data_IF_575780210905
#
_entry.id   IF_575780210905
#
_cell.length_a   1.000
_cell.length_b   1.000
_cell.length_c   1.000
_cell.angle_alpha   90.00
_cell.angle_beta   90.00
_cell.angle_gamma   90.00
#
_symmetry.space_group_name_H-M   'P 1'
#
loop_
_entity.id
_entity.type
_entity.pdbx_description
1 polymer ?
#
# COMPACT_ATOMS: atom_id res chain seq x y z
N UNK A 1 9.75 20.44 20.34
CA UNK A 1 9.33 20.68 19.10
C UNK A 1 8.46 19.83 18.18
N UNK A 2 7.70 19.29 17.94
CA UNK A 2 7.00 17.96 17.87
C UNK A 2 6.92 17.78 16.12
N UNK A 3 7.26 16.53 15.85
CA UNK A 3 6.70 16.89 13.96
C UNK A 3 5.80 15.76 14.33
N UNK A 4 4.79 15.71 13.23
CA UNK A 4 3.25 14.84 12.96
C UNK A 4 3.13 14.97 11.73
N UNK A 5 3.02 13.67 10.95
CA UNK A 5 2.02 13.80 9.76
C UNK A 5 0.92 13.47 9.53
N UNK A 6 -0.03 13.71 10.91
CA UNK A 6 -1.08 13.77 10.95
C UNK A 6 -1.30 14.70 12.29
N UNK A 7 -1.37 16.08 11.57
CA UNK A 7 -2.00 17.04 13.10
C UNK A 7 -2.80 17.03 13.83
N UNK A 8 -3.79 16.33 13.04
CA UNK A 8 -5.50 16.66 13.31
C UNK A 8 -5.68 16.62 15.38
N UNK A 9 -4.93 15.18 15.70
CA UNK A 9 -4.94 15.07 17.29
C UNK A 9 -4.90 16.28 18.39
N UNK A 10 -3.66 16.60 17.44
CA UNK A 10 -2.47 17.88 18.24
C UNK A 10 -3.78 19.14 18.38
N UNK A 11 -4.92 19.06 17.07
CA UNK A 11 -5.34 20.52 17.28
C UNK A 11 -6.94 20.61 17.85
N UNK A 12 -7.09 19.20 18.71
CA UNK A 12 -8.38 18.69 19.24
C UNK A 12 -7.68 18.67 20.65
N UNK A 13 -6.84 19.12 21.23
CA UNK A 13 -6.20 18.82 22.51
C UNK A 13 -7.16 19.94 23.18
N UNK A 14 -7.17 19.82 24.73
CA UNK A 14 -8.32 20.63 25.72
C UNK A 14 -6.99 21.54 25.86
N UNK A 15 -7.07 22.95 25.77
CA UNK A 15 -6.74 23.98 26.26
C UNK A 15 -6.91 24.39 27.76
N UNK A 16 -7.79 23.52 28.11
CA UNK A 16 -7.99 23.60 29.71
C UNK A 16 -7.37 23.22 30.77
N UNK A 17 -6.42 23.69 31.60
CA UNK A 17 -5.44 23.20 32.64
C UNK A 17 -6.42 22.78 33.43
N UNK A 18 -5.88 21.14 34.32
CA UNK A 18 -6.17 21.01 35.14
C UNK A 18 -5.13 20.39 35.97
N UNK A 19 -4.62 21.52 36.62
CA UNK A 19 -3.25 21.36 37.34
C UNK A 19 -3.56 20.36 38.83
N UNK A 20 -4.74 19.75 38.60
CA UNK A 20 -4.88 18.98 39.78
C UNK A 20 -4.49 17.23 39.07
N UNK A 21 -4.40 17.59 37.34
CA UNK A 21 -4.53 16.17 37.06
C UNK A 21 -3.60 14.85 37.47
N UNK A 22 -3.72 13.96 38.15
CA UNK A 22 -2.97 12.91 38.56
C UNK A 22 -2.88 11.80 38.61
N UNK A 23 -2.06 10.73 36.93
CA UNK A 23 -2.54 9.44 36.81
C UNK A 23 -1.94 8.83 37.91
N UNK A 24 -2.51 7.36 38.74
CA UNK A 24 -1.78 7.06 39.23
C UNK A 24 -1.76 5.20 38.25
N UNK A 25 -0.24 5.03 38.11
CA UNK A 25 -0.03 3.96 37.44
C UNK A 25 0.97 3.35 38.12
N UNK A 26 1.01 2.10 38.45
CA UNK A 26 1.34 1.04 39.18
C UNK A 26 1.41 1.46 40.76
N UNK A 27 0.35 2.05 41.16
CA UNK A 27 0.32 2.65 42.96
C UNK A 27 1.10 3.96 42.61
N UNK A 28 2.05 4.58 41.79
CA UNK A 28 2.27 5.87 42.27
C UNK A 28 1.64 6.75 41.25
N UNK A 29 1.20 8.00 42.31
CA UNK A 29 1.02 8.99 41.64
C UNK A 29 2.03 9.90 40.41
N UNK A 30 1.93 10.11 39.09
CA UNK A 30 2.43 11.07 38.30
C UNK A 30 1.45 12.41 38.15
N UNK A 31 1.85 13.34 38.58
CA UNK A 31 1.21 14.66 37.59
C UNK A 31 1.29 14.38 36.26
N UNK A 32 0.03 14.06 35.63
CA UNK A 32 -0.24 14.27 34.11
C UNK A 32 0.25 15.66 33.48
N UNK A 33 1.52 15.95 33.26
CA UNK A 33 2.07 17.33 32.73
C UNK A 33 1.13 17.64 31.08
N UNK A 34 0.91 18.76 31.01
CA UNK A 34 -0.37 19.46 30.08
C UNK A 34 -0.27 18.32 28.52
N UNK A 35 -1.38 18.09 27.79
CA UNK A 35 -0.68 17.83 26.28
C UNK A 35 -0.18 18.71 25.70
N UNK A 36 0.56 18.32 24.38
CA UNK A 36 1.47 19.22 23.51
C UNK A 36 0.72 19.82 22.85
N UNK A 37 0.03 20.99 22.98
CA UNK A 37 -0.80 21.84 21.93
C UNK A 37 0.20 22.72 21.30
N UNK A 38 -0.20 23.17 20.05
CA UNK A 38 0.85 24.06 19.37
C UNK A 38 0.62 25.51 19.72
N UNK A 39 0.76 25.91 20.68
CA UNK A 39 0.15 27.10 21.07
C UNK A 39 1.11 28.16 20.40
N UNK A 40 2.04 28.33 20.21
CA UNK A 40 3.20 29.15 19.38
C UNK A 40 2.81 29.67 18.13
N UNK A 41 3.43 28.23 17.36
CA UNK A 41 3.63 28.19 15.91
C UNK A 41 2.99 26.67 15.41
N UNK A 42 2.46 26.07 13.96
CA UNK A 42 2.23 25.74 13.40
C UNK A 42 3.11 25.79 11.81
N UNK A 43 3.91 24.66 11.53
CA UNK A 43 4.36 24.52 10.54
C UNK A 43 4.31 24.10 9.50
N UNK A 44 3.70 23.76 8.37
CA UNK A 44 3.26 23.30 7.33
C UNK A 44 4.57 23.06 6.32
N UNK A 45 5.15 21.49 6.00
CA UNK A 45 6.47 21.61 5.30
C UNK A 45 5.66 21.03 4.29
N UNK A 46 6.19 21.81 2.81
CA UNK A 46 6.06 21.60 1.40
C UNK A 46 6.57 20.21 1.49
N UNK A 47 5.77 19.27 0.72
CA UNK A 47 6.50 18.21 -0.26
C UNK A 47 7.39 18.31 -1.39
N UNK A 48 8.35 17.46 -1.19
CA UNK A 48 8.83 17.16 -2.74
C UNK A 48 7.99 16.94 -3.90
N UNK A 49 8.69 17.61 -5.22
CA UNK A 49 7.71 17.56 -6.38
C UNK A 49 7.68 15.36 -6.38
N UNK A 50 8.69 15.11 -6.19
CA UNK A 50 9.01 13.21 -6.65
C UNK A 50 8.14 12.38 -5.19
N UNK A 51 7.64 13.30 -4.25
CA UNK A 51 7.44 12.36 -3.57
C UNK A 51 5.71 11.99 -3.96
N UNK A 52 5.21 11.24 -3.77
CA UNK A 52 3.68 10.66 -3.85
C UNK A 52 3.32 10.80 -2.89
N UNK A 53 2.31 11.76 -2.80
CA UNK A 53 1.27 11.79 -1.78
C UNK A 53 -0.11 11.53 -1.74
N UNK A 54 -0.83 11.78 -0.90
CA UNK A 54 -2.20 11.76 -1.31
C UNK A 54 -3.08 12.54 -2.33
N UNK A 55 -2.36 13.64 -2.61
CA UNK A 55 -3.15 14.63 -3.13
C UNK A 55 -2.86 14.56 -5.18
N UNK A 56 -1.34 13.53 -5.16
CA UNK A 56 -0.97 13.25 -6.61
C UNK A 56 -1.96 11.40 -6.85
N UNK A 57 -2.07 11.09 -5.83
CA UNK A 57 -2.89 9.72 -6.14
C UNK A 57 -4.14 9.75 -6.13
N UNK A 58 -5.20 10.81 -5.15
CA UNK A 58 -6.13 10.41 -5.25
C UNK A 58 -6.95 11.57 -6.12
N UNK A 59 -6.10 12.93 -6.39
CA UNK A 59 -6.39 14.29 -6.99
C UNK A 59 -6.96 15.17 -5.79
N UNK A 60 -6.72 16.31 -6.49
CA UNK A 60 -7.12 17.41 -5.34
C UNK A 60 -8.17 18.75 -6.75
N UNK A 61 -9.26 18.95 -5.74
CA UNK A 61 -9.89 20.17 -6.57
C UNK A 61 -9.80 21.69 -5.51
N UNK A 62 -9.36 22.21 -5.88
CA UNK A 62 -9.15 23.37 -5.32
C UNK A 62 -10.73 24.21 -4.99
N UNK A 63 -11.13 24.03 -4.00
CA UNK A 63 -12.60 24.71 -4.03
C UNK A 63 -12.32 26.24 -4.39
N UNK A 64 -11.75 26.81 -4.21
CA UNK A 64 -11.33 27.90 -4.27
C UNK A 64 -10.92 28.97 -5.76
N UNK A 65 -10.35 27.94 -6.29
CA UNK A 65 -9.55 28.01 -7.63
C UNK A 65 -10.62 27.44 -8.74
N UNK A 66 -11.09 26.17 -8.09
CA UNK A 66 -11.67 25.42 -9.25
C UNK A 66 -10.59 24.58 -10.06
N UNK A 67 -9.63 24.93 -9.85
CA UNK A 67 -8.25 23.95 -10.41
C UNK A 67 -8.33 22.60 -10.00
N UNK A 68 -8.24 21.46 -10.88
CA UNK A 68 -8.07 20.55 -10.44
C UNK A 68 -6.69 19.62 -10.33
N UNK A 69 -5.98 18.79 -10.44
CA UNK A 69 -5.38 17.80 -10.29
C UNK A 69 -5.51 16.78 -10.63
N UNK A 70 -5.61 15.79 -11.78
CA UNK A 70 -6.28 14.69 -12.06
C UNK A 70 -5.16 13.42 -11.11
N UNK A 71 -6.29 12.19 -10.81
CA UNK A 71 -5.37 11.66 -9.62
C UNK A 71 -4.48 11.01 -10.97
N UNK A 72 -3.14 10.22 -10.43
CA UNK A 72 -2.25 9.25 -11.14
C UNK A 72 -3.31 8.07 -11.46
N UNK A 73 -3.00 7.50 -12.90
CA UNK A 73 -3.82 6.47 -13.53
C UNK A 73 -2.93 5.40 -12.73
N UNK A 74 -2.92 5.08 -11.53
CA UNK A 74 -2.48 3.52 -10.68
C UNK A 74 -3.85 3.30 -9.59
N UNK A 75 -4.91 3.43 -9.74
CA UNK A 75 -6.02 3.23 -8.85
C UNK A 75 -6.68 1.77 -10.35
N UNK A 76 -7.27 0.66 -9.43
CA UNK A 76 -7.64 -0.43 -10.24
C UNK A 76 -9.29 -0.68 -9.24
N UNK A 77 -10.24 -0.12 -10.08
CA UNK A 77 -11.40 -0.67 -9.22
C UNK A 77 -11.85 -2.22 -9.06
N UNK A 78 -12.20 -2.77 -8.09
CA UNK A 78 -12.17 -4.07 -7.53
C UNK A 78 -14.02 -3.83 -7.67
N UNK A 79 -14.91 -4.68 -8.51
CA UNK A 79 -16.15 -3.94 -8.66
C UNK A 79 -16.78 -5.41 -7.46
N UNK A 80 -18.23 -4.54 -7.44
CA UNK A 80 -18.83 -5.67 -6.19
C UNK A 80 -19.34 -7.17 -6.58
N UNK A 81 -18.79 -7.51 -7.68
CA UNK A 81 -19.62 -8.66 -8.61
C UNK A 81 -18.68 -9.64 -8.15
N UNK A 82 -17.77 -9.36 -8.27
CA UNK A 82 -16.45 -10.16 -8.10
C UNK A 82 -16.08 -10.63 -6.43
N UNK A 83 -16.86 -10.25 -5.60
CA UNK A 83 -16.51 -10.27 -3.87
C UNK A 83 -18.25 -10.77 -3.97
N UNK A 84 -18.69 -11.14 -4.47
CA UNK A 84 -20.19 -11.37 -4.10
C UNK A 84 -20.34 -12.79 -4.53
N UNK A 85 -20.81 -13.85 -3.43
CA UNK A 85 -20.67 -13.56 -2.01
C UNK A 85 -19.49 -12.95 -1.34
N UNK A 86 -19.51 -12.34 -0.48
CA UNK A 86 -18.03 -11.37 -0.45
C UNK A 86 -16.80 -12.06 0.20
N UNK A 87 -15.98 -12.43 -0.65
CA UNK A 87 -14.98 -12.92 -0.51
C UNK A 87 -13.57 -12.60 0.87
N UNK A 88 -14.04 -11.16 0.74
CA UNK A 88 -13.30 -10.59 1.54
C UNK A 88 -14.60 -8.76 1.86
N UNK A 89 -15.51 -8.79 1.44
CA UNK A 89 -16.19 -8.00 2.44
C UNK A 89 -16.84 -8.36 3.72
N UNK A 90 -16.60 -6.67 4.49
CA UNK A 90 -16.94 -7.07 6.38
C UNK A 90 -16.99 -8.20 6.46
N UNK A 91 -15.77 -9.18 6.39
CA UNK A 91 -15.40 -9.85 7.36
C UNK A 91 -15.46 -9.39 9.23
N UNK A 92 -15.73 -9.96 9.48
CA UNK A 92 -16.77 -9.22 11.22
C UNK A 92 -16.64 -10.87 12.14
N UNK A 93 -17.13 -10.66 13.01
CA UNK A 93 -17.37 -11.67 14.31
C UNK A 93 -17.89 -12.76 13.73
N UNK A 94 -19.11 -12.99 12.60
CA UNK A 94 -20.10 -13.62 12.57
C UNK A 94 -19.57 -14.17 11.87
N UNK A 95 -18.38 -14.34 10.71
CA UNK A 95 -18.61 -14.70 9.67
C UNK A 95 -16.41 -14.73 9.57
N UNK A 96 -16.16 -14.81 10.84
CA UNK A 96 -14.27 -14.57 10.74
C UNK A 96 -14.03 -16.35 10.72
N UNK A 97 -14.72 -17.03 10.64
CA UNK A 97 -14.43 -18.61 10.59
C UNK A 97 -14.92 -19.46 9.39
N UNK A 98 -15.70 -18.35 8.62
CA UNK A 98 -16.07 -18.99 7.24
C UNK A 98 -14.88 -18.50 6.75
N UNK A 99 -13.91 -19.07 6.13
CA UNK A 99 -12.75 -19.29 5.47
C UNK A 99 -12.71 -19.63 3.97
N UNK A 100 -11.94 -18.50 3.19
CA UNK A 100 -12.06 -18.16 1.95
C UNK A 100 -11.48 -19.43 1.20
N UNK A 101 -12.33 -20.69 -0.14
CA UNK A 101 -11.39 -21.51 -0.14
C UNK A 101 -10.38 -21.06 -1.53
N UNK A 102 -10.85 -20.01 -2.41
CA UNK A 102 -9.97 -19.59 -3.57
C UNK A 102 -9.54 -18.13 -3.34
N UNK A 103 -9.03 -17.74 -4.17
CA UNK A 103 -8.63 -16.38 -4.47
C UNK A 103 -9.66 -15.69 -5.75
N UNK A 104 -10.38 -14.53 -5.18
CA UNK A 104 -10.83 -13.81 -6.19
C UNK A 104 -9.58 -13.25 -7.53
N UNK A 105 -10.81 -13.37 -8.49
CA UNK A 105 -9.82 -12.85 -9.99
C UNK A 105 -9.23 -11.65 -9.87
N UNK A 106 -9.94 -10.81 -9.31
CA UNK A 106 -8.87 -9.26 -8.68
C UNK A 106 -7.87 -9.47 -8.19
N UNK A 107 -7.71 -10.14 -7.39
CA UNK A 107 -6.53 -10.42 -6.33
C UNK A 107 -5.43 -11.29 -7.73
N UNK A 108 -6.24 -11.83 -8.07
CA UNK A 108 -4.67 -12.61 -8.96
C UNK A 108 -4.30 -12.04 -10.19
N UNK A 109 -5.36 -10.90 -10.83
CA UNK A 109 -5.17 -10.00 -11.70
C UNK A 109 -3.63 -8.87 -10.87
N UNK A 110 -3.88 -8.56 -9.77
CA UNK A 110 -2.92 -8.26 -8.91
C UNK A 110 -1.49 -8.65 -8.87
N UNK A 111 -1.73 -9.79 -8.39
CA UNK A 111 -0.43 -10.65 -8.59
C UNK A 111 0.22 -11.03 -10.01
N UNK A 112 -0.52 -11.00 -10.89
CA UNK A 112 -0.18 -10.67 -12.68
C UNK A 112 0.81 -9.33 -12.90
N UNK A 113 -0.42 -8.21 -12.08
CA UNK A 113 0.38 -6.63 -12.17
C UNK A 113 1.98 -7.30 -11.70
N UNK A 114 2.00 -7.63 -9.90
CA UNK A 114 3.27 -7.33 -9.47
C UNK A 114 4.04 -8.39 -10.14
N UNK A 115 4.05 -9.27 -10.99
CA UNK A 115 5.24 -10.27 -11.73
C UNK A 115 5.58 -9.12 -13.00
N UNK A 116 4.40 -8.50 -13.63
CA UNK A 116 5.03 -8.07 -14.43
C UNK A 116 5.55 -6.71 -13.68
N UNK A 117 5.65 -5.74 -13.02
CA UNK A 117 5.79 -5.40 -12.19
C UNK A 117 7.74 -5.09 -11.83
N UNK A 118 7.45 -6.02 -10.98
CA UNK A 118 8.79 -6.97 -11.15
C UNK A 118 9.71 -7.32 -12.18
N UNK A 119 9.41 -7.79 -13.71
CA UNK A 119 10.19 -8.06 -14.76
C UNK A 119 10.28 -6.32 -15.03
N UNK A 120 9.39 -5.54 -15.32
CA UNK A 120 10.21 -4.44 -15.81
C UNK A 120 10.89 -3.40 -14.81
N UNK A 121 10.83 -3.51 -13.77
CA UNK A 121 11.84 -3.31 -12.64
C UNK A 121 13.24 -3.91 -13.00
N UNK A 122 13.09 -4.73 -13.06
CA UNK A 122 14.61 -5.59 -13.68
C UNK A 122 14.69 -5.13 -15.10
N UNK A 123 14.59 -5.24 -15.69
CA UNK A 123 15.05 -3.84 -17.09
C UNK A 123 15.47 -2.06 -16.87
N UNK A 124 15.18 -2.24 -16.00
CA UNK A 124 15.29 -0.77 -15.16
C UNK A 124 16.34 -0.58 -14.31
N UNK A 125 16.96 -1.81 -14.48
CA UNK A 125 18.13 -2.02 -13.52
C UNK A 125 18.11 -2.35 -11.85
N UNK A 126 16.58 -2.51 -11.74
CA UNK A 126 16.05 -2.34 -10.45
C UNK A 126 16.43 -4.24 -9.92
N UNK A 127 17.17 -4.97 -10.28
CA UNK A 127 17.29 -6.81 -10.13
C UNK A 127 17.74 -6.77 -8.87
N UNK A 128 18.20 -6.14 -8.31
CA UNK A 128 18.58 -6.25 -6.48
C UNK A 128 18.45 -5.29 -5.83
N UNK A 129 17.02 -4.46 -6.24
CA UNK A 129 16.33 -3.77 -5.21
C UNK A 129 14.78 -4.42 -5.25
N UNK A 130 14.47 -4.31 -3.56
CA UNK A 130 13.40 -5.22 -2.99
C UNK A 130 12.25 -4.39 -4.15
N UNK A 131 11.09 -4.89 -4.24
CA UNK A 131 9.77 -5.27 -4.42
C UNK A 131 8.87 -5.89 -3.58
N UNK A 132 7.86 -5.19 -3.23
CA UNK A 132 6.84 -5.61 -2.19
C UNK A 132 5.38 -5.58 -3.00
N UNK A 133 4.61 -6.24 -3.09
CA UNK A 133 3.12 -6.39 -2.73
C UNK A 133 2.35 -6.47 -1.54
N UNK A 134 1.44 -5.49 -0.81
CA UNK A 134 0.32 -5.41 0.05
C UNK A 134 -0.95 -6.04 -0.19
N UNK A 135 -1.43 -7.24 0.65
CA UNK A 135 -2.67 -7.63 0.72
C UNK A 135 -2.75 -7.69 2.02
N UNK A 136 -4.04 -6.37 2.32
CA UNK A 136 -4.70 -6.10 3.16
C UNK A 136 -6.31 -6.06 3.15
N UNK A 137 -6.83 -7.60 3.46
CA UNK A 137 -8.33 -7.67 3.42
C UNK A 137 -8.78 -8.07 4.75
N UNK A 138 -7.99 -8.49 5.91
CA UNK A 138 -8.46 -8.99 6.70
C UNK A 138 -7.89 -8.68 8.17
N UNK A 139 -8.30 -8.70 9.01
CA UNK A 139 -7.77 -8.63 10.61
C UNK A 139 -7.93 -10.04 11.06
N UNK A 140 -8.32 -10.99 11.00
CA UNK A 140 -7.88 -12.20 11.65
C UNK A 140 -6.54 -12.72 10.84
N UNK A 141 -6.43 -13.34 12.01
CA UNK A 141 -5.25 -14.50 11.87
C UNK A 141 -5.40 -15.53 11.08
N UNK A 142 -6.72 -16.47 11.40
CA UNK A 142 -6.70 -17.84 10.84
C UNK A 142 -6.98 -17.05 9.15
N UNK A 143 -7.80 -15.70 8.94
CA UNK A 143 -7.70 -15.64 7.33
C UNK A 143 -6.59 -15.24 6.52
N UNK A 144 -5.85 -14.22 7.80
CA UNK A 144 -4.12 -13.96 6.58
C UNK A 144 -3.73 -15.18 6.49
N UNK A 145 -3.55 -16.26 7.35
CA UNK A 145 -3.01 -16.99 7.54
C UNK A 145 -3.66 -18.29 6.01
N UNK A 146 -4.77 -18.46 5.84
CA UNK A 146 -5.35 -19.30 4.68
C UNK A 146 -5.41 -18.48 3.36
N UNK A 147 -5.10 -16.77 3.15
CA UNK A 147 -5.06 -16.48 2.36
C UNK A 147 -3.59 -16.52 1.43
N UNK A 148 -2.41 -16.68 2.72
CA UNK A 148 -1.42 -17.01 2.91
C UNK A 148 -1.13 -18.47 2.26
N UNK A 149 -2.08 -19.07 2.34
CA UNK A 149 -1.62 -20.57 2.13
C UNK A 149 -1.83 -20.37 0.38
N UNK A 150 -3.22 -20.12 -0.03
CA UNK A 150 -4.04 -19.92 -1.40
C UNK A 150 -2.88 -19.17 -2.00
N UNK A 151 -2.60 -18.24 -1.52
CA UNK A 151 -1.13 -17.22 -2.32
C UNK A 151 -0.43 -18.05 -2.60
N UNK A 152 0.46 -18.61 -1.83
CA UNK A 152 1.67 -19.76 -2.05
C UNK A 152 1.14 -20.96 -3.44
N UNK A 153 0.26 -21.41 -3.03
CA UNK A 153 -0.23 -22.63 -4.11
C UNK A 153 -0.53 -21.70 -5.04
N UNK A 154 -0.74 -20.51 -5.56
CA UNK A 154 -1.13 -19.76 -6.70
C UNK A 154 0.44 -19.32 -7.12
N UNK A 155 0.91 -19.18 -6.51
CA UNK A 155 2.56 -18.88 -7.01
C UNK A 155 3.02 -19.81 -7.66
N UNK A 156 2.91 -21.07 -6.67
CA UNK A 156 3.74 -22.29 -7.01
C UNK A 156 3.17 -22.48 -8.64
N UNK A 157 1.71 -22.35 -8.87
CA UNK A 157 0.92 -22.95 -10.07
C UNK A 157 1.73 -21.70 -10.95
N UNK A 158 1.73 -20.14 -10.83
CA UNK A 158 1.90 -19.76 -12.00
C UNK A 158 3.48 -19.89 -12.14
N UNK A 159 4.17 -19.77 -11.80
CA UNK A 159 6.11 -20.67 -11.73
C UNK A 159 6.06 -21.82 -12.53
N UNK A 160 5.07 -22.55 -12.56
CA UNK A 160 5.21 -23.98 -13.25
C UNK A 160 4.33 -23.54 -14.78
N UNK A 161 3.61 -22.76 -14.89
CA UNK A 161 3.41 -21.88 -16.00
C UNK A 161 3.90 -21.77 -17.02
N UNK A 162 4.69 -20.28 -16.12
CA UNK A 162 5.69 -20.04 -16.86
C UNK A 162 6.99 -20.74 -16.92
N UNK A 163 7.28 -22.06 -16.11
CA UNK A 163 8.12 -22.63 -16.40
C UNK A 163 7.52 -24.18 -17.76
N UNK A 164 6.97 -24.37 -18.25
CA UNK A 164 5.84 -24.81 -19.06
C UNK A 164 5.97 -23.80 -20.23
N UNK A 165 6.21 -22.96 -20.33
CA UNK A 165 5.52 -22.18 -21.72
C UNK A 165 4.17 -21.81 -22.05
N UNK A 166 3.19 -21.74 -20.99
CA UNK A 166 1.52 -22.48 -20.74
C UNK A 166 0.99 -20.65 -21.92
N UNK A 167 1.08 -21.31 -22.77
CA UNK A 167 0.69 -20.14 -23.86
C UNK A 167 -0.32 -19.54 -23.53
N UNK A 168 -1.96 -19.71 -22.88
CA UNK A 168 -3.06 -19.38 -22.23
C UNK A 168 -2.10 -18.31 -21.09
N UNK A 169 -1.62 -18.57 -20.02
CA UNK A 169 -0.96 -18.13 -19.15
C UNK A 169 0.22 -16.74 -20.09
N UNK A 170 0.84 -16.69 -20.67
CA UNK A 170 1.80 -16.01 -21.21
C UNK A 170 0.63 -15.01 -21.99
N UNK A 171 0.07 -14.99 -22.64
CA UNK A 171 -0.91 -14.55 -23.46
C UNK A 171 -2.01 -13.68 -22.61
N UNK A 172 -1.83 -13.86 -21.19
CA UNK A 172 -2.50 -13.08 -20.22
C UNK A 172 -2.05 -12.50 -19.66
N UNK A 173 -1.09 -12.52 -19.56
CA UNK A 173 0.27 -11.59 -19.23
C UNK A 173 0.83 -10.76 -20.27
N UNK A 174 0.50 -10.71 -21.41
CA UNK A 174 1.10 -9.82 -22.84
C UNK A 174 -0.63 -8.90 -22.52
N UNK A 175 -1.87 -9.51 -22.75
CA UNK A 175 -2.96 -8.69 -22.20
C UNK A 175 -2.90 -8.24 -21.70
N UNK A 176 -2.10 -8.05 -20.21
CA UNK A 176 -2.55 -7.11 -19.18
C UNK A 176 -1.64 -6.23 -19.36
N UNK A 177 -0.41 -6.13 -19.63
CA UNK A 177 0.90 -5.88 -20.13
C UNK A 177 0.16 -4.46 -21.31
N UNK A 178 -0.41 -5.07 -22.07
CA UNK A 178 -0.52 -4.04 -23.13
C UNK A 178 -1.92 -3.19 -22.76
N UNK A 179 -2.88 -3.56 -21.82
CA UNK A 179 -4.13 -3.19 -21.77
C UNK A 179 -4.05 -2.38 -20.60
N UNK A 180 -2.78 -2.27 -19.67
CA UNK A 180 -3.02 -1.66 -18.43
C UNK A 180 -1.26 -1.03 -18.40
N UNK A 181 -0.07 -1.43 -18.46
CA UNK A 181 1.34 -1.28 -18.42
C UNK A 181 0.90 0.20 -19.47
N UNK A 182 1.06 -0.41 -20.83
CA UNK A 182 1.32 0.69 -21.40
C UNK A 182 0.64 1.79 -21.37
N UNK A 183 -0.68 1.78 -21.57
CA UNK A 183 -1.46 3.62 -21.19
C UNK A 183 -1.04 3.83 -19.76
N UNK A 184 -1.07 3.39 -18.78
CA UNK A 184 -0.82 3.91 -17.78
C UNK A 184 1.07 4.60 -17.70
N UNK A 185 1.69 3.33 -18.52
CA UNK A 185 3.34 4.25 -18.26
C UNK A 185 3.10 5.57 -19.63
N UNK A 186 2.32 5.83 -20.36
CA UNK A 186 2.16 7.28 -21.33
C UNK A 186 1.60 8.09 -20.20
N UNK A 187 0.20 7.48 -19.99
CA UNK A 187 -0.63 8.79 -18.88
C UNK A 187 0.61 9.39 -18.10
N UNK A 188 1.64 8.57 -16.88
CA UNK A 188 2.09 9.35 -16.28
C UNK A 188 3.48 10.03 -16.64
N UNK A 189 4.16 9.60 -17.93
CA UNK A 189 5.39 10.62 -18.52
C UNK A 189 4.17 11.93 -18.82
N UNK A 190 2.98 11.96 -19.47
CA UNK A 190 2.63 12.96 -20.11
C UNK A 190 2.11 14.15 -18.53
N UNK A 191 1.78 13.49 -17.67
CA UNK A 191 0.81 14.27 -16.52
C UNK A 191 2.29 13.95 -15.04
N UNK A 192 3.32 13.48 -15.51
CA UNK A 192 3.79 13.76 -13.90
C UNK A 192 4.37 15.67 -13.96
N UNK A 193 4.57 15.85 -12.75
CA UNK A 193 5.01 17.02 -12.15
C UNK A 193 6.63 17.02 -12.37
N UNK A 194 7.27 16.17 -12.85
CA UNK A 194 8.93 15.92 -12.83
C UNK A 194 9.13 15.03 -13.50
N UNK A 195 10.41 15.20 -14.17
CA UNK A 195 10.80 14.03 -14.75
C UNK A 195 11.59 12.92 -14.09
N UNK A 196 11.30 12.31 -14.35
CA UNK A 196 11.89 10.67 -13.90
C UNK A 196 12.53 9.83 -15.21
N UNK A 197 13.93 10.14 -16.18
CA UNK A 197 14.56 9.21 -17.27
C UNK A 197 14.12 7.87 -17.18
N UNK A 198 14.32 7.27 -15.75
CA UNK A 198 14.47 5.53 -15.57
C UNK A 198 13.18 4.90 -15.83
N UNK A 199 11.51 6.10 -15.71
CA UNK A 199 11.04 5.73 -16.48
C UNK A 199 10.37 5.52 -17.98
N UNK A 200 9.97 4.66 -18.82
CA UNK A 200 10.58 4.85 -19.74
C UNK A 200 9.53 3.16 -20.62
N UNK A 201 8.97 3.41 -22.02
CA UNK A 201 8.26 2.06 -22.15
C UNK A 201 9.11 1.09 -22.94
N UNK A 202 8.71 -0.25 -22.76
CA UNK A 202 9.29 -1.33 -22.87
C UNK A 202 8.46 -2.22 -23.89
N UNK A 203 9.18 -2.90 -24.89
CA UNK A 203 8.81 -4.11 -25.37
C UNK A 203 8.29 -5.28 -24.59
N UNK A 204 7.20 -5.89 -25.37
CA UNK A 204 6.37 -7.04 -24.86
C UNK A 204 7.98 -8.21 -24.62
N UNK A 205 8.31 -8.11 -25.84
CA UNK A 205 9.53 -9.35 -25.82
C UNK A 205 11.01 -8.92 -24.44
N UNK A 206 10.98 -7.75 -24.63
CA UNK A 206 12.09 -7.18 -23.60
C UNK A 206 11.42 -7.71 -22.01
N UNK A 207 10.11 -7.60 -21.78
CA UNK A 207 9.69 -7.84 -20.36
C UNK A 207 9.27 -9.41 -20.44
N UNK A 208 9.02 -9.65 -21.50
CA UNK A 208 8.46 -11.51 -21.35
C UNK A 208 10.26 -12.20 -21.06
N UNK A 209 10.82 -11.57 -21.07
CA UNK A 209 12.48 -12.46 -21.07
C UNK A 209 13.17 -12.24 -19.29
N UNK A 210 12.39 -11.50 -18.63
CA UNK A 210 12.11 -10.89 -17.21
C UNK A 210 11.23 -11.54 -16.46
N UNK A 211 9.92 -12.39 -16.92
CA UNK A 211 9.16 -12.39 -16.04
C UNK A 211 9.99 -14.01 -15.14
N UNK A 212 10.22 -14.46 -15.98
CA UNK A 212 10.46 -16.28 -15.53
C UNK A 212 11.92 -15.59 -14.01
N UNK A 213 13.14 -14.56 -14.43
CA UNK A 213 13.54 -14.28 -13.41
C UNK A 213 13.41 -13.53 -12.14
N UNK A 214 11.92 -12.66 -12.78
CA UNK A 214 11.91 -12.12 -11.88
C UNK A 214 10.43 -12.69 -10.41
N UNK A 215 9.80 -13.97 -11.13
CA UNK A 215 8.96 -14.85 -9.77
C UNK A 215 9.69 -15.64 -9.21
N UNK A 216 10.65 -15.92 -10.11
CA UNK A 216 11.49 -16.95 -8.98
C UNK A 216 11.87 -16.56 -7.75
N UNK A 217 11.96 -14.99 -7.64
CA UNK A 217 12.41 -14.45 -6.26
C UNK A 217 11.09 -14.03 -5.29
N UNK A 218 10.04 -14.99 -5.93
CA UNK A 218 8.70 -14.28 -4.90
C UNK A 218 8.69 -15.45 -3.66
N UNK A 219 8.10 -14.34 -2.47
CA UNK A 219 8.02 -14.79 -1.21
C UNK A 219 6.81 -14.15 -0.59
N UNK A 220 6.07 -15.02 -0.03
CA UNK A 220 4.89 -15.16 0.29
C UNK A 220 4.85 -15.09 2.25
N UNK A 221 4.48 -13.78 2.39
CA UNK A 221 4.73 -13.52 4.02
C UNK A 221 3.33 -13.49 4.62
N UNK A 222 3.04 -14.04 5.73
CA UNK A 222 2.09 -13.72 6.68
C UNK A 222 2.35 -12.58 7.76
N UNK A 223 1.94 -11.21 8.17
CA UNK A 223 2.34 -10.31 8.89
C UNK A 223 0.75 -10.79 10.03
N UNK A 224 0.83 -10.85 10.80
CA UNK A 224 0.10 -10.83 12.31
C UNK A 224 1.29 -10.77 13.50
N UNK A 225 0.41 -10.48 14.74
CA UNK A 225 0.35 -10.25 15.93
C UNK A 225 1.32 -11.55 16.84
N UNK A 226 0.50 -12.59 16.52
CA UNK A 226 0.92 -14.40 17.27
C UNK A 226 1.72 -14.77 16.80
N UNK A 227 2.59 -14.35 15.60
CA UNK A 227 3.98 -15.07 15.27
C UNK A 227 4.83 -14.34 16.11
N UNK A 228 5.23 -15.53 17.14
CA UNK A 228 5.49 -15.88 17.77
C UNK A 228 6.96 -16.74 17.14
N UNK A 229 8.26 -16.45 17.06
CA UNK A 229 9.42 -16.68 17.30
C UNK A 229 9.77 -18.45 17.41
N UNK A 230 8.87 -19.34 16.80
CA UNK A 230 9.04 -20.54 17.56
C UNK A 230 10.54 -20.95 16.22
N UNK A 231 11.39 -21.30 16.66
CA UNK A 231 12.77 -21.21 15.66
C UNK A 231 12.77 -22.40 14.68
N UNK A 232 11.76 -22.66 14.27
CA UNK A 232 11.43 -23.87 12.83
C UNK A 232 10.59 -23.41 12.18
N UNK A 233 9.89 -22.83 11.76
CA UNK A 233 9.18 -21.85 10.44
C UNK A 233 9.78 -20.16 9.59
N UNK A 234 10.83 -20.88 9.42
CA UNK A 234 11.36 -19.84 8.64
C UNK A 234 10.64 -18.82 7.51
N UNK A 235 9.32 -20.13 7.21
CA UNK A 235 8.14 -19.20 6.64
C UNK A 235 7.46 -18.28 7.34
N UNK A 236 7.51 -17.70 8.88
CA UNK A 236 6.21 -16.79 9.19
C UNK A 236 7.32 -16.30 10.35
N UNK A 237 7.62 -15.25 9.61
CA UNK A 237 9.21 -14.43 9.99
C UNK A 237 7.60 -13.06 10.21
N UNK A 238 7.52 -12.69 11.31
CA UNK A 238 6.93 -11.23 11.66
C UNK A 238 7.62 -10.37 11.09
N UNK A 239 8.80 -10.08 10.83
CA UNK A 239 9.21 -9.20 10.22
C UNK A 239 9.82 -9.61 9.17
N UNK A 240 10.02 -8.61 8.27
CA UNK A 240 9.94 -8.67 6.82
C UNK A 240 11.91 -7.60 6.97
N UNK A 241 12.69 -8.84 7.10
CA UNK A 241 13.98 -8.34 7.07
C UNK A 241 15.14 -7.65 5.75
N UNK A 242 14.63 -6.87 5.01
CA UNK A 242 15.36 -6.27 3.98
C UNK A 242 16.61 -6.45 3.72
N UNK A 243 17.24 -5.73 5.02
CA UNK A 243 18.67 -5.90 5.33
C UNK A 243 19.71 -7.53 4.79
N UNK A 244 19.03 -8.49 4.92
CA UNK A 244 19.11 -9.65 4.89
C UNK A 244 19.85 -10.19 3.58
N UNK A 245 18.87 -9.54 2.75
CA UNK A 245 18.35 -9.78 1.30
C UNK A 245 19.02 -8.72 0.44
N UNK A 246 19.52 -7.41 1.18
CA UNK A 246 20.26 -6.24 0.55
C UNK A 246 20.77 -6.46 -1.05
N UNK A 247 21.76 -7.62 -0.95
CA UNK A 247 22.37 -8.49 -1.97
C UNK A 247 21.63 -8.39 -3.30
N UNK A 248 21.12 -9.45 -3.22
CA UNK A 248 19.60 -9.83 -3.67
C UNK A 248 18.94 -9.64 -4.16
N UNK A 249 18.09 -8.50 -3.21
CA UNK A 249 17.15 -7.88 -3.93
C UNK A 249 15.64 -9.02 -3.05
N UNK A 250 14.69 -8.70 -2.75
CA UNK A 250 13.53 -9.68 -2.19
C UNK A 250 12.64 -9.18 -2.65
N UNK A 251 11.49 -10.69 -3.18
CA UNK A 251 10.47 -9.70 -3.96
C UNK A 251 8.96 -10.18 -3.25
N UNK A 252 8.55 -9.31 -2.21
CA UNK A 252 7.58 -9.92 -0.83
C UNK A 252 6.06 -9.73 -1.39
N UNK A 253 5.46 -10.75 -1.03
CA UNK A 253 3.64 -10.42 -1.03
C UNK A 253 3.67 -10.73 0.39
N UNK A 254 3.58 -9.26 0.95
CA UNK A 254 3.48 -9.26 2.37
C UNK A 254 1.64 -9.34 2.28
N UNK A 255 0.76 -10.31 3.05
CA UNK A 255 -0.42 -10.69 3.17
C UNK A 255 -0.40 -9.95 5.03
N UNK A 256 -1.39 -9.30 5.44
CA UNK A 256 -1.30 -8.69 6.61
C UNK A 256 -2.66 -8.17 7.41
N UNK A 257 -3.04 -7.96 8.33
CA UNK A 257 -3.73 -7.13 9.35
C UNK A 257 -3.13 -5.99 9.82
N UNK A 258 -3.75 -5.68 11.19
CA UNK A 258 -3.02 -4.61 11.64
C UNK A 258 -1.80 -3.87 12.03
N UNK A 259 -0.60 -5.06 12.09
CA UNK A 259 0.58 -4.90 12.08
C UNK A 259 1.06 -4.19 10.64
N UNK A 260 0.87 -4.53 9.45
CA UNK A 260 0.83 -3.69 8.36
C UNK A 260 0.79 -2.06 8.51
N UNK A 261 -0.10 -1.84 9.17
CA UNK A 261 -0.47 -0.58 9.43
C UNK A 261 0.87 0.37 9.88
N UNK A 262 1.16 -0.26 10.76
CA UNK A 262 2.12 0.18 11.74
C UNK A 262 3.47 -0.19 12.11
N UNK A 263 4.45 0.30 12.21
CA UNK A 263 5.58 -0.96 13.01
C UNK A 263 6.22 -1.86 12.18
N UNK A 264 6.02 -1.32 10.27
CA UNK A 264 6.48 -2.59 8.85
C UNK A 264 6.89 -1.42 8.32
N UNK A 265 8.35 -1.46 7.34
CA UNK A 265 8.49 -1.17 6.09
C UNK A 265 8.45 -1.96 5.05
N UNK A 266 7.74 -1.57 4.02
CA UNK A 266 7.35 -2.18 2.90
C UNK A 266 7.75 -1.14 1.85
N UNK A 267 9.42 -1.55 1.60
CA UNK A 267 10.24 -1.96 0.52
C UNK A 267 10.35 -1.67 -0.72
N UNK A 268 9.92 -0.75 -1.80
CA UNK A 268 9.93 -1.24 -3.28
C UNK A 268 8.50 -1.58 -3.10
N UNK A 269 7.21 -0.93 -2.22
CA UNK A 269 5.76 -1.00 -2.82
C UNK A 269 5.38 -0.58 -3.72
N UNK A 270 4.91 -1.57 -4.54
CA UNK A 270 4.60 -1.40 -5.95
C UNK A 270 2.94 -1.52 -6.46
N UNK A 271 2.73 -2.80 -5.74
CA UNK A 271 1.20 -3.37 -5.87
C UNK A 271 0.41 -3.38 -4.90
N UNK A 272 -0.49 -2.79 -4.57
CA UNK A 272 -1.13 -2.64 -2.85
C UNK A 272 -2.59 -3.25 -3.43
N UNK A 273 -2.84 -4.21 -2.93
CA UNK A 273 -4.55 -5.12 -2.88
C UNK A 273 -5.28 -4.84 -1.59
N UNK A 274 -6.37 -3.77 -1.49
CA UNK A 274 -6.77 -2.68 -0.12
C UNK A 274 -8.16 -2.72 0.23
N UNK A 275 -8.93 -4.07 0.73
CA UNK A 275 -10.12 -3.88 0.93
C UNK A 275 -10.60 -3.89 2.42
N UNK A 276 -9.58 -3.18 3.45
CA UNK A 276 -10.20 -3.02 4.59
C UNK A 276 -10.88 -1.55 4.96
N UNK A 277 -11.81 -1.83 5.94
CA UNK A 277 -12.56 -0.35 6.07
C UNK A 277 -11.98 0.28 7.36
N UNK A 278 -12.05 0.95 8.08
CA UNK A 278 -12.00 1.35 9.35
C UNK A 278 -13.13 2.67 9.41
N UNK A 279 -13.18 3.08 10.46
CA UNK A 279 -14.37 4.49 10.74
C UNK A 279 -13.76 5.50 10.85
N UNK A 280 -12.25 5.71 11.60
CA UNK A 280 -11.12 6.31 11.66
C UNK A 280 -10.12 6.60 10.38
N UNK A 281 -10.51 8.42 10.36
CA UNK A 281 -9.88 8.76 9.00
C UNK A 281 -8.44 8.61 9.03
N UNK A 282 -8.25 9.24 10.43
CA UNK A 282 -6.68 9.00 10.48
C UNK A 282 -5.43 7.44 10.45
N UNK A 283 -6.43 6.77 10.90
CA UNK A 283 -6.51 5.46 10.70
C UNK A 283 -6.51 4.99 9.64
N UNK A 284 -7.21 5.45 8.48
CA UNK A 284 -7.12 4.93 6.99
C UNK A 284 -6.29 5.34 6.43
N UNK A 285 -5.82 6.66 6.65
CA UNK A 285 -4.47 7.09 6.35
C UNK A 285 -3.13 6.58 6.19
N UNK A 286 -3.20 6.54 7.94
CA UNK A 286 -1.90 5.01 8.52
C UNK A 286 -1.70 4.26 7.58
N UNK A 287 -2.98 3.24 7.03
CA UNK A 287 -2.92 2.07 6.43
C UNK A 287 -2.70 2.00 4.59
N UNK A 288 -2.72 3.69 3.98
CA UNK A 288 -2.05 4.20 2.97
C UNK A 288 -0.55 3.92 2.63
N UNK A 289 0.26 2.45 2.62
CA UNK A 289 1.64 2.40 2.54
C UNK A 289 1.86 2.60 1.23
N UNK A 290 1.01 2.74 0.30
CA UNK A 290 1.56 3.12 -0.99
C UNK A 290 1.88 4.86 -1.24
N UNK A 291 1.79 5.31 -0.22
CA UNK A 291 2.71 7.26 -0.19
C UNK A 291 4.49 6.76 -0.45
N UNK A 292 4.82 7.93 -0.91
CA UNK A 292 6.33 7.90 -0.74
C UNK A 292 7.01 8.29 -2.04
N UNK A 293 8.23 7.72 -2.12
CA UNK A 293 9.09 8.22 -3.04
C UNK A 293 9.18 7.25 -4.16
N UNK A 294 8.97 6.65 -5.12
CA UNK A 294 8.88 5.82 -6.36
C UNK A 294 9.97 5.83 -7.48
N UNK A 295 11.20 6.02 -7.48
CA UNK A 295 12.25 6.21 -7.93
C UNK A 295 11.86 5.26 -9.48
N UNK A 296 11.99 5.90 -10.52
CA UNK A 296 11.84 5.47 -11.85
C UNK A 296 10.87 3.98 -11.89
N UNK A 297 9.86 3.58 -10.94
CA UNK A 297 8.75 2.70 -10.74
C UNK A 297 7.01 3.38 -10.64
N UNK A 298 7.05 4.66 -10.64
CA UNK A 298 5.55 5.24 -9.86
C UNK A 298 4.60 4.69 -11.32
N UNK A 299 5.34 4.73 -12.73
CA UNK A 299 4.02 4.02 -13.93
C UNK A 299 3.90 2.89 -13.47
N UNK A 300 4.23 1.75 -12.38
CA UNK A 300 4.41 0.62 -11.97
C UNK A 300 3.34 0.69 -11.07
N UNK A 301 3.89 1.47 -10.44
CA UNK A 301 2.46 1.38 -9.65
C UNK A 301 1.05 1.03 -9.19
N UNK A 302 0.30 -0.02 -9.40
CA UNK A 302 -1.30 -0.04 -8.96
C UNK A 302 -1.73 -0.38 -7.19
N UNK A 303 -2.95 0.34 -7.00
CA UNK A 303 -4.01 0.41 -5.80
C UNK A 303 -5.04 -0.23 -6.82
N UNK A 304 -5.05 -1.80 -6.14
CA UNK A 304 -6.58 -2.18 -6.24
C UNK A 304 -7.32 -2.19 -5.06
N UNK A 305 -8.30 -1.55 -5.19
CA UNK A 305 -9.47 -1.04 -3.97
C UNK A 305 -10.87 -1.33 -4.81
N UNK A 306 -11.75 -0.80 -3.67
CA UNK A 306 -13.11 -0.64 -4.44
C UNK A 306 -13.42 0.86 -4.63
N UNK A 307 -14.59 1.32 -4.91
CA UNK A 307 -14.36 2.95 -5.58
C UNK A 307 -14.84 3.89 -4.17
N UNK A 308 -15.62 2.90 -3.15
CA UNK A 308 -16.01 3.52 -1.84
C UNK A 308 -15.19 4.16 -1.23
N UNK A 309 -13.83 2.85 -1.02
CA UNK A 309 -12.86 3.14 -0.65
C UNK A 309 -11.87 4.23 -1.02
N UNK A 310 -11.76 4.58 -1.88
CA UNK A 310 -11.21 5.46 -3.30
C UNK A 310 -11.45 7.21 -3.09
N UNK A 311 -13.21 6.06 -2.93
CA UNK A 311 -14.02 7.80 -2.83
C UNK A 311 -13.41 8.66 -1.09
N UNK A 312 -13.42 7.34 -0.06
CA UNK A 312 -13.20 8.35 1.49
C UNK A 312 -11.97 8.83 1.17
N UNK A 313 -10.80 7.94 0.54
CA UNK A 313 -9.52 8.47 0.77
C UNK A 313 -9.22 10.15 -0.63
N UNK A 314 -10.02 10.21 -1.29
CA UNK A 314 -9.59 11.51 -2.07
C UNK A 314 -11.00 12.38 -0.85
N UNK A 315 -11.99 12.55 -0.18
CA UNK A 315 -12.12 13.26 0.71
C UNK A 315 -11.63 13.84 1.75
N UNK A 316 -10.66 12.82 2.69
CA UNK A 316 -9.68 12.67 3.90
C UNK A 316 -8.48 14.11 2.75
N UNK A 317 -8.15 13.50 1.77
CA UNK A 317 -7.43 13.66 0.73
C UNK A 317 -7.53 15.67 1.27
N UNK A 318 -8.94 16.17 0.38
CA UNK A 318 -9.79 17.35 0.34
C UNK A 318 -9.31 18.05 1.24
N UNK A 319 -10.10 17.65 2.49
CA UNK A 319 -9.85 18.23 3.89
C UNK A 319 -8.69 18.01 4.75
N UNK A 320 -7.75 17.38 4.31
CA UNK A 320 -6.19 17.58 4.99
C UNK A 320 -5.59 18.53 4.23
N UNK A 321 -5.65 18.92 3.13
CA UNK A 321 -4.90 19.95 2.07
C UNK A 321 -5.89 21.29 2.39
N UNK A 322 -7.28 21.71 2.29
CA UNK A 322 -8.07 22.91 2.91
C UNK A 322 -7.25 23.16 4.39
N UNK A 323 -7.06 21.93 5.56
CA UNK A 323 -6.76 22.33 7.01
C UNK A 323 -5.23 23.00 6.73
N UNK A 324 -4.06 22.54 5.44
CA UNK A 324 -3.08 22.72 5.71
C UNK A 324 -2.94 24.48 5.13
N UNK A 325 -3.65 24.55 3.91
CA UNK A 325 -4.09 25.96 3.29
C UNK A 325 -4.34 27.01 4.45
N UNK A 326 -5.07 26.68 5.37
CA UNK A 326 -5.47 27.26 6.59
C UNK A 326 -4.58 27.32 7.67
N UNK A 327 -3.01 26.68 8.35
CA UNK A 327 -2.42 26.94 8.37
C UNK A 327 -1.39 27.43 7.90
N UNK A 328 -0.85 27.53 6.75
CA UNK A 328 -0.16 28.56 5.48
C UNK A 328 -0.85 30.29 5.84
N UNK A 329 -2.15 30.29 6.20
CA UNK A 329 -2.90 31.64 6.14
C UNK A 329 -2.63 31.81 7.85
N UNK A 330 -2.68 31.28 8.73
CA UNK A 330 -2.32 31.37 10.08
C UNK A 330 -1.04 32.16 10.63
N UNK A 331 0.27 31.57 9.64
CA UNK A 331 1.39 31.58 10.24
C UNK A 331 2.16 32.63 8.96
#
# INVERSE_FOLDING_TARGET
IGYTATPYANLFISQEYDEDYKAIVKNKEYYVGNDLFPEHFILNIKSAKNYIGASKLFGLEDPNTGESNEPLDIFRSIYSEEYNPPLFEKINKHNKDDLPEYLPESLKKAVKSFILTCAIRRLRGHEKKHNSMLVHVALYVKWIDRISLLMNNLIKEYINKIEANDLEFITSLKELFEADFVPTTSNILDNLDYKDSRIKHHSWVEVAKEIRPAIKKFDVRAVHGTTSVSKLDYHNIANIDYELEKENGLSVIAIGGGKLSRGITLEGLSVSYYLRTTKMYDSLMQMGRWFGYRPGYVDLCRLFTNERIFEWFNHITMATEEMRNDFDIMS
#
